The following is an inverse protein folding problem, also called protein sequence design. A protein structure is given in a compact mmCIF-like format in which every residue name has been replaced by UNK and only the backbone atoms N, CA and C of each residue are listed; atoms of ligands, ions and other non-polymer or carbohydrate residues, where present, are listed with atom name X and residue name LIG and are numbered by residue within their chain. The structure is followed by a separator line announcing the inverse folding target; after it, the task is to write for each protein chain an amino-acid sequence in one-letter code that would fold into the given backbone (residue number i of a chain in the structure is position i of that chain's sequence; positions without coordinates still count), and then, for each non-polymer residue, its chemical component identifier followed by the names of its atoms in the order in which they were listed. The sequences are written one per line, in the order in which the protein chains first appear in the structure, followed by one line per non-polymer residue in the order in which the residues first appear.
data_IF_485861307011
#
_entry.id   IF_485861307011
#
_cell.length_a   1.000
_cell.length_b   1.000
_cell.length_c   1.000
_cell.angle_alpha   90.00
_cell.angle_beta   90.00
_cell.angle_gamma   90.00
#
_symmetry.space_group_name_H-M   'P 1'
#
loop_
_entity.id
_entity.type
_entity.pdbx_description
1 polymer ?
#
# COMPACT_ATOMS: atom_id res chain seq x y z
N UNK A 1 6.67 -20.73 -1.01
CA UNK A 1 5.84 -20.28 -0.21
C UNK A 1 5.73 -20.55 1.28
N UNK A 2 5.57 -19.80 2.10
CA UNK A 2 5.57 -20.27 3.56
C UNK A 2 3.66 -19.89 4.17
N UNK A 3 3.77 -20.15 4.80
CA UNK A 3 2.15 -19.41 5.90
C UNK A 3 2.23 -17.49 5.69
N UNK A 4 1.30 -17.30 5.71
CA UNK A 4 1.68 -15.97 6.39
C UNK A 4 1.87 -15.29 7.56
N UNK A 5 1.44 -16.24 8.36
CA UNK A 5 2.14 -16.19 10.17
C UNK A 5 3.53 -16.14 10.45
N UNK A 6 4.49 -16.96 8.90
CA UNK A 6 5.56 -16.62 8.77
C UNK A 6 6.43 -15.38 8.47
N UNK A 7 5.53 -14.85 7.61
CA UNK A 7 5.74 -13.52 6.64
C UNK A 7 5.56 -12.11 7.99
N UNK A 8 4.55 -12.52 8.88
CA UNK A 8 4.26 -11.42 9.49
C UNK A 8 4.92 -11.29 10.35
N UNK A 9 5.68 -12.82 10.99
CA UNK A 9 6.16 -12.43 11.99
C UNK A 9 7.77 -12.01 11.06
N UNK A 10 8.51 -12.40 10.65
CA UNK A 10 9.59 -11.99 10.00
C UNK A 10 8.96 -10.49 9.73
N UNK A 11 8.47 -9.46 9.61
CA UNK A 11 8.08 -8.25 9.46
C UNK A 11 8.50 -7.52 11.06
N UNK A 12 7.97 -8.55 11.90
CA UNK A 12 7.72 -8.22 13.50
C UNK A 12 9.30 -8.21 14.06
N UNK A 13 9.78 -8.79 13.23
CA UNK A 13 11.34 -9.34 13.78
C UNK A 13 12.33 -8.04 13.27
N UNK A 14 11.78 -7.45 12.28
CA UNK A 14 12.64 -5.90 11.62
C UNK A 14 13.17 -5.49 12.98
N UNK A 15 14.40 -5.39 12.52
CA UNK A 15 15.70 -4.78 13.70
C UNK A 15 15.54 -3.46 13.89
N UNK A 16 14.89 -2.15 13.99
CA UNK A 16 14.46 -1.07 14.27
C UNK A 16 15.65 -0.42 15.50
N UNK A 17 15.85 -1.11 15.87
CA UNK A 17 17.11 0.01 16.76
C UNK A 17 18.44 -0.15 16.04
N UNK A 18 18.40 -0.90 14.69
CA UNK A 18 20.28 -1.14 14.13
C UNK A 18 20.20 -0.15 12.92
N UNK A 19 18.69 0.40 12.23
CA UNK A 19 17.93 0.54 11.78
C UNK A 19 18.58 2.53 11.84
N UNK A 20 19.63 2.87 10.80
CA UNK A 20 20.00 4.59 10.62
C UNK A 20 19.77 4.83 9.09
N UNK A 21 18.51 5.43 9.25
CA UNK A 21 17.79 5.78 8.04
C UNK A 21 18.51 6.98 6.80
N UNK A 22 19.38 7.59 7.64
CA UNK A 22 20.54 8.49 6.97
C UNK A 22 22.02 8.23 6.22
N UNK A 23 21.98 7.25 6.82
CA UNK A 23 22.95 6.29 6.25
C UNK A 23 22.56 5.24 5.07
N UNK A 24 21.06 5.12 4.52
CA UNK A 24 21.07 4.20 4.17
C UNK A 24 21.00 4.75 2.43
N UNK A 25 21.12 3.48 1.37
CA UNK A 25 20.83 3.68 0.16
C UNK A 25 19.73 2.95 -0.42
N UNK A 26 18.81 3.41 -0.11
CA UNK A 26 17.61 2.39 -0.64
C UNK A 26 17.54 1.50 -2.23
N UNK A 27 18.41 2.05 -3.11
CA UNK A 27 18.63 1.58 -4.76
C UNK A 27 19.68 0.36 -4.44
N UNK A 28 20.59 0.60 -3.72
CA UNK A 28 21.67 -0.43 -3.22
C UNK A 28 20.94 -1.86 -2.73
N UNK A 29 19.94 -1.27 -1.29
CA UNK A 29 19.83 -2.40 -0.42
C UNK A 29 18.37 -2.94 -1.77
N UNK A 30 17.56 -2.39 -2.52
CA UNK A 30 16.70 -3.28 -3.47
C UNK A 30 17.87 -4.03 -4.33
N UNK A 31 18.36 -3.55 -4.71
CA UNK A 31 19.57 -4.21 -5.65
C UNK A 31 19.94 -5.53 -4.66
N UNK A 32 20.91 -5.40 -3.82
CA UNK A 32 21.17 -6.50 -2.80
C UNK A 32 20.49 -7.93 -2.59
N UNK A 33 18.32 -7.03 -2.53
CA UNK A 33 17.65 -8.08 -1.95
C UNK A 33 17.39 -8.91 -3.25
N UNK A 34 17.48 -8.37 -4.70
CA UNK A 34 17.05 -9.03 -5.69
C UNK A 34 18.29 -10.05 -5.75
N UNK A 35 19.14 -9.55 -5.82
CA UNK A 35 20.95 -10.31 -6.22
C UNK A 35 20.97 -11.83 -5.18
N UNK A 36 20.63 -11.80 -3.78
CA UNK A 36 19.95 -12.64 -2.86
C UNK A 36 19.26 -13.14 -4.10
N UNK A 37 18.14 -13.00 -3.84
CA UNK A 37 16.96 -13.73 -3.99
C UNK A 37 16.77 -14.09 -5.33
N UNK A 38 17.39 -13.70 -6.53
CA UNK A 38 17.63 -14.48 -7.71
C UNK A 38 18.71 -15.14 -8.46
N UNK A 39 19.65 -14.98 -7.35
CA UNK A 39 21.63 -15.29 -7.65
C UNK A 39 21.52 -14.77 -9.07
N UNK A 40 21.34 -13.57 -9.56
CA UNK A 40 21.37 -13.28 -10.99
C UNK A 40 21.73 -11.41 -10.94
N UNK A 41 23.12 -11.01 -11.39
CA UNK A 41 23.81 -9.75 -11.27
C UNK A 41 22.94 -8.96 -12.23
N UNK A 42 22.02 -8.92 -12.71
CA UNK A 42 21.46 -7.89 -13.65
C UNK A 42 20.83 -6.78 -13.45
N UNK A 43 21.20 -6.02 -13.91
CA UNK A 43 21.01 -4.62 -13.81
C UNK A 43 19.14 -4.48 -14.15
N UNK A 44 18.48 -4.21 -13.43
CA UNK A 44 17.15 -4.36 -13.99
C UNK A 44 16.70 -3.16 -14.72
N UNK A 45 16.71 -2.32 -15.39
CA UNK A 45 16.43 -0.99 -15.97
C UNK A 45 15.57 -0.58 -15.34
N UNK A 46 14.13 -1.19 -14.97
CA UNK A 46 13.14 -0.81 -14.30
C UNK A 46 13.04 -0.17 -13.04
N UNK A 47 14.84 -0.26 -12.68
CA UNK A 47 14.62 0.24 -11.46
C UNK A 47 14.87 2.19 -11.61
N UNK A 48 15.48 2.62 -12.91
CA UNK A 48 15.39 3.77 -13.38
C UNK A 48 14.16 4.56 -13.19
N UNK A 49 12.89 4.34 -13.07
CA UNK A 49 11.13 4.19 -12.66
C UNK A 49 11.40 4.46 -11.54
N UNK A 50 11.97 4.01 -10.73
CA UNK A 50 12.07 4.24 -8.79
C UNK A 50 12.36 5.66 -9.06
N UNK A 51 11.83 6.79 -8.48
CA UNK A 51 11.99 8.26 -7.70
C UNK A 51 13.05 8.37 -6.60
N UNK A 52 14.12 7.59 -6.53
CA UNK A 52 15.24 7.63 -5.78
C UNK A 52 15.48 8.83 -4.96
N UNK A 53 15.63 9.78 -5.87
CA UNK A 53 15.77 11.46 -4.58
C UNK A 53 14.80 11.93 -3.43
N UNK A 54 13.66 11.00 -4.39
CA UNK A 54 11.71 11.25 -3.41
C UNK A 54 12.33 10.37 -2.28
N UNK A 55 12.12 9.41 -2.26
CA UNK A 55 12.35 8.14 -1.20
C UNK A 55 13.89 8.91 -0.19
N UNK A 56 14.61 9.10 -0.39
CA UNK A 56 15.52 9.19 -0.20
C UNK A 56 15.15 10.48 1.28
N UNK A 57 14.47 11.57 0.30
CA UNK A 57 13.89 12.42 1.27
C UNK A 57 12.44 12.79 1.94
N UNK A 58 11.85 11.41 2.51
CA UNK A 58 11.18 11.01 3.06
C UNK A 58 11.43 9.70 3.79
N UNK A 59 11.34 10.52 4.83
CA UNK A 59 11.95 8.99 6.19
C UNK A 59 11.26 8.02 6.78
N UNK A 60 10.21 7.80 6.35
CA UNK A 60 8.84 6.83 6.63
C UNK A 60 8.86 6.09 4.92
N UNK A 61 8.67 6.61 3.89
CA UNK A 61 9.18 6.16 2.92
C UNK A 61 10.50 5.32 2.80
N UNK A 62 11.55 6.01 3.46
CA UNK A 62 12.80 5.14 3.04
C UNK A 62 12.77 4.27 4.52
N UNK A 63 12.07 4.15 5.61
CA UNK A 63 11.82 2.96 6.67
C UNK A 63 11.11 2.20 5.37
N UNK A 64 10.05 2.07 5.33
CA UNK A 64 9.44 1.07 4.44
C UNK A 64 10.13 0.51 3.42
N UNK A 65 11.14 1.30 2.49
CA UNK A 65 11.90 0.52 1.77
C UNK A 65 12.92 -0.71 2.73
N UNK A 66 13.33 -0.06 3.84
CA UNK A 66 14.45 -0.67 4.32
C UNK A 66 13.72 -2.03 4.98
N UNK A 67 12.23 -1.69 5.57
CA UNK A 67 11.12 -2.88 5.99
C UNK A 67 10.89 -4.16 4.82
N UNK A 68 10.94 -3.48 3.89
CA UNK A 68 10.62 -4.75 2.49
C UNK A 68 11.61 -5.41 1.88
N UNK A 69 13.25 -4.38 1.90
CA UNK A 69 14.09 -5.03 1.78
C UNK A 69 14.84 -6.29 2.79
N UNK A 70 14.39 -6.33 4.16
CA UNK A 70 14.41 -6.77 4.98
C UNK A 70 14.00 -7.88 5.02
N UNK A 71 12.92 -7.87 4.58
CA UNK A 71 11.47 -8.63 4.42
C UNK A 71 11.98 -9.70 2.98
N UNK A 72 12.61 -9.19 1.87
CA UNK A 72 12.88 -9.88 0.46
C UNK A 72 14.02 -10.54 0.91
N UNK A 73 15.06 -10.62 2.24
CA UNK A 73 15.83 -11.05 2.22
C UNK A 73 15.64 -12.60 3.12
N UNK A 74 14.90 -12.75 3.79
CA UNK A 74 13.91 -14.04 3.98
C UNK A 74 14.33 -15.02 3.17
N UNK A 75 14.91 -16.12 3.33
CA UNK A 75 15.42 -17.14 2.59
C UNK A 75 14.12 -18.14 1.94
N UNK A 76 12.73 -17.93 2.18
CA UNK A 76 11.60 -18.54 1.47
C UNK A 76 10.89 -17.65 0.58
N UNK A 77 11.85 -16.65 0.39
CA UNK A 77 11.70 -15.62 -1.12
C UNK A 77 12.15 -16.57 -2.19
N UNK A 78 13.54 -17.64 -2.06
CA UNK A 78 14.38 -18.17 -2.84
C UNK A 78 13.53 -18.94 -3.98
N UNK A 79 13.51 -18.91 -5.18
CA UNK A 79 12.64 -19.46 -6.75
C UNK A 79 11.99 -19.34 -6.29
N UNK A 80 11.11 -18.18 -5.48
CA UNK A 80 9.54 -18.07 -5.87
C UNK A 80 9.34 -16.85 -7.08
N UNK A 81 8.86 -17.17 -7.89
CA UNK A 81 8.53 -16.62 -9.21
C UNK A 81 7.49 -15.49 -9.20
N UNK A 82 8.69 -14.15 -9.20
CA UNK A 82 7.49 -13.08 -9.58
C UNK A 82 7.91 -11.74 -10.01
N UNK A 83 7.17 -11.19 -11.30
CA UNK A 83 7.90 -10.46 -12.05
C UNK A 83 8.34 -9.25 -11.37
N UNK A 84 9.49 -8.58 -11.83
CA UNK A 84 10.37 -7.24 -11.20
C UNK A 84 9.42 -6.17 -11.11
N UNK A 85 8.46 -6.10 -12.68
CA UNK A 85 8.04 -5.44 -12.95
C UNK A 85 6.86 -4.84 -11.99
N UNK A 86 6.52 -6.32 -11.52
CA UNK A 86 4.95 -5.70 -10.28
C UNK A 86 5.88 -5.51 -9.49
N UNK A 87 6.64 -5.90 -8.78
CA UNK A 87 7.48 -5.13 -7.70
C UNK A 87 7.82 -3.48 -7.63
N UNK A 88 8.40 -2.98 -8.52
CA UNK A 88 8.45 -1.85 -9.37
C UNK A 88 7.26 -0.65 -8.87
N UNK A 89 6.21 -1.86 -9.83
CA UNK A 89 4.71 -0.66 -9.68
C UNK A 89 4.13 -0.87 -8.41
N UNK A 90 4.14 -1.61 -7.23
CA UNK A 90 3.76 -2.01 -5.93
C UNK A 90 5.06 -0.61 -5.19
N UNK A 91 6.50 -0.49 -5.85
CA UNK A 91 6.94 0.19 -4.87
C UNK A 91 6.75 1.74 -5.14
N UNK A 92 6.36 2.23 -6.48
CA UNK A 92 6.55 3.39 -7.24
C UNK A 92 4.79 3.99 -6.67
N UNK A 93 4.20 3.16 -6.96
CA UNK A 93 2.55 3.66 -6.90
C UNK A 93 2.26 3.40 -5.98
N UNK A 94 1.81 2.04 -5.03
CA UNK A 94 1.48 2.13 -3.62
C UNK A 94 2.13 2.19 -2.28
N UNK A 95 3.66 1.82 -2.35
CA UNK A 95 4.25 2.08 -1.04
C UNK A 95 3.95 3.51 -0.78
N UNK A 96 4.49 4.02 -1.85
CA UNK A 96 4.42 6.39 -1.16
C UNK A 96 2.74 6.30 -0.23
N UNK A 97 2.21 5.66 -1.12
CA UNK A 97 0.49 6.05 -0.27
C UNK A 97 0.28 5.43 1.15
N UNK A 98 0.76 3.97 1.20
CA UNK A 98 0.74 3.42 2.13
C UNK A 98 2.00 4.54 3.36
N UNK A 99 2.72 4.85 3.28
CA UNK A 99 3.41 5.77 3.85
C UNK A 99 2.85 6.81 4.26
N UNK A 100 2.37 7.66 3.47
CA UNK A 100 1.50 8.65 3.70
C UNK A 100 0.72 8.55 5.11
N UNK A 101 -0.66 7.10 4.91
CA UNK A 101 -1.25 7.06 5.15
C UNK A 101 -1.34 6.48 6.93
N UNK A 102 0.28 5.92 7.07
CA UNK A 102 0.50 5.13 8.59
C UNK A 102 1.68 5.75 8.52
N UNK A 103 1.82 6.53 10.08
CA UNK A 103 3.38 7.28 10.20
C UNK A 103 3.12 6.58 11.99
N UNK A 104 4.32 6.45 12.53
CA UNK A 104 5.54 6.28 11.40
C UNK A 104 5.71 4.52 10.77
N UNK A 105 6.42 4.94 10.43
CA UNK A 105 7.10 3.74 9.36
C UNK A 105 7.10 2.35 10.04
N UNK A 106 7.97 2.68 11.38
CA UNK A 106 8.05 1.45 12.42
C UNK A 106 6.31 0.59 12.87
N UNK A 107 5.11 1.24 12.55
CA UNK A 107 3.99 0.71 13.02
C UNK A 107 3.87 -0.39 12.30
N UNK A 108 4.11 -0.49 10.52
CA UNK A 108 3.96 -1.57 9.96
C UNK A 108 4.95 -2.88 10.50
N UNK A 109 5.46 -2.53 11.51
CA UNK A 109 6.52 -3.58 11.95
C UNK A 109 6.11 -3.86 13.46
N UNK A 110 5.67 -3.13 14.18
CA UNK A 110 4.98 -3.41 15.45
C UNK A 110 2.94 -3.91 15.35
N UNK A 111 2.50 -3.09 14.85
CA UNK A 111 0.97 -3.65 14.67
C UNK A 111 0.76 -5.01 13.60
N UNK A 112 0.42 -6.00 14.44
CA UNK A 112 0.09 -7.14 13.68
C UNK A 112 -0.80 -7.10 12.49
N UNK A 113 -1.96 -6.25 12.70
CA UNK A 113 -2.75 -6.50 11.43
C UNK A 113 -2.02 -5.44 10.40
N UNK A 114 -1.53 -4.52 10.59
CA UNK A 114 -0.77 -3.61 9.67
C UNK A 114 0.59 -4.18 8.99
N UNK A 115 1.20 -5.40 9.88
CA UNK A 115 2.05 -6.07 9.29
C UNK A 115 1.58 -7.24 8.25
N UNK A 116 0.24 -7.85 8.68
CA UNK A 116 -0.56 -8.23 7.92
C UNK A 116 -0.88 -7.64 6.68
N UNK A 117 -1.70 -6.65 6.81
CA UNK A 117 -2.13 -5.48 5.71
C UNK A 117 -0.87 -5.26 4.36
N UNK A 118 0.54 -5.06 4.92
CA UNK A 118 1.49 -4.79 4.16
C UNK A 118 2.05 -5.84 3.41
N UNK A 119 2.36 -7.41 3.82
CA UNK A 119 2.42 -8.26 3.52
C UNK A 119 1.33 -8.74 2.16
N UNK A 120 0.02 -8.95 2.71
CA UNK A 120 -0.91 -9.33 1.70
C UNK A 120 -1.12 -8.33 0.44
N UNK A 121 -0.62 -6.92 0.65
CA UNK A 121 -0.56 -5.92 -0.26
C UNK A 121 0.84 -6.08 -1.56
N UNK A 122 1.70 -6.30 -0.53
CA UNK A 122 2.71 -6.89 -1.47
C UNK A 122 2.60 -8.24 -1.85
N UNK A 123 2.44 -9.28 -1.52
CA UNK A 123 1.85 -10.59 -2.28
C UNK A 123 0.60 -10.31 -3.45
N UNK A 124 -0.28 -9.99 -3.50
CA UNK A 124 -1.20 -9.34 -3.76
C UNK A 124 -0.09 -8.58 -5.76
N UNK A 125 0.48 -7.51 -5.07
CA UNK A 125 1.10 -7.40 -6.49
C UNK A 125 2.02 -8.29 -7.31
N UNK A 126 2.79 -8.81 -6.24
CA UNK A 126 3.19 -10.07 -6.86
C UNK A 126 3.05 -11.42 -7.42
N UNK A 127 1.49 -11.27 -7.74
CA UNK A 127 0.43 -12.64 -8.17
C UNK A 127 0.55 -13.75 -7.24
N UNK A 128 1.15 -13.26 -5.66
CA UNK A 128 1.04 -14.79 -4.65
C UNK A 128 0.50 -14.85 -4.10
N UNK A 129 -0.10 -16.09 -3.58
CA UNK A 129 -0.87 -16.84 -2.78
C UNK A 129 0.55 -17.33 -1.61
N UNK A 130 0.13 -16.98 -0.15
CA UNK A 130 0.72 -17.75 0.86
C UNK A 130 0.15 -19.54 1.21
N UNK A 131 1.34 -20.18 1.45
CA UNK A 131 0.93 -21.83 1.87
C UNK A 131 -0.11 -21.47 2.86
N UNK A 132 -1.34 -22.46 2.81
CA UNK A 132 -2.54 -22.93 3.30
C UNK A 132 -4.25 -21.97 3.49
N UNK A 133 -3.70 -20.95 2.31
CA UNK A 133 -4.65 -19.72 2.17
C UNK A 133 -5.21 -20.49 0.52
N UNK A 134 -6.74 -20.25 -0.03
CA UNK A 134 -7.04 -20.37 -1.05
C UNK A 134 -7.25 -18.67 -1.39
N UNK A 135 -7.01 -18.30 -2.99
CA UNK A 135 -6.93 -17.38 -3.48
C UNK A 135 -7.98 -16.26 -2.91
N UNK A 136 -9.70 -17.07 -2.65
CA UNK A 136 -10.63 -16.41 -2.77
C UNK A 136 -10.66 -15.72 -1.41
N UNK A 137 -9.85 -16.64 -0.20
CA UNK A 137 -9.95 -16.27 0.88
C UNK A 137 -8.63 -15.31 1.51
N UNK A 138 -7.73 -15.33 0.24
CA UNK A 138 -6.87 -14.34 0.57
C UNK A 138 -7.14 -12.40 0.23
N UNK A 139 -7.90 -12.36 -1.01
CA UNK A 139 -8.36 -11.40 -1.55
C UNK A 139 -9.70 -11.06 -0.55
N UNK A 140 -10.49 -11.73 0.29
CA UNK A 140 -11.21 -11.15 0.87
C UNK A 140 -10.75 -10.41 2.49
N UNK A 141 -9.78 -11.12 2.61
CA UNK A 141 -8.91 -10.80 3.89
C UNK A 141 -8.40 -9.50 3.20
N UNK A 142 -7.56 -9.61 2.50
CA UNK A 142 -7.04 -8.44 1.99
C UNK A 142 -8.08 -7.30 2.13
N UNK A 143 -9.30 -7.40 1.29
CA UNK A 143 -10.17 -6.55 1.62
C UNK A 143 -10.86 -5.86 2.87
N UNK A 144 -10.55 -6.66 3.90
CA UNK A 144 -11.02 -6.47 5.02
C UNK A 144 -9.85 -5.49 5.36
N UNK A 145 -9.29 -5.37 5.24
CA UNK A 145 -8.26 -4.83 5.92
C UNK A 145 -7.22 -3.87 5.15
N UNK A 146 -7.49 -3.54 4.00
CA UNK A 146 -6.87 -2.35 3.05
C UNK A 146 -7.22 -0.92 3.57
N UNK A 147 -6.08 -0.35 3.76
CA UNK A 147 -6.18 1.40 4.76
C UNK A 147 -6.64 2.29 3.30
N UNK A 148 -6.32 1.84 2.21
CA UNK A 148 -6.62 2.97 1.15
C UNK A 148 -7.39 2.78 0.47
N UNK A 149 -8.18 1.73 0.03
CA UNK A 149 -9.07 1.38 -0.36
C UNK A 149 -10.37 1.63 0.55
N UNK A 150 -10.22 1.32 2.22
CA UNK A 150 -11.60 1.94 3.09
C UNK A 150 -10.96 3.62 2.83
N UNK A 151 -10.52 4.09 2.41
CA UNK A 151 -10.19 5.68 2.88
C UNK A 151 -10.86 6.01 1.53
N UNK A 152 -10.64 5.43 0.34
CA UNK A 152 -11.46 5.80 -1.02
C UNK A 152 -12.63 5.03 -0.85
N UNK A 153 -13.47 4.39 -0.46
CA UNK A 153 -14.55 3.71 -0.38
C UNK A 153 -15.48 5.68 0.21
N UNK A 154 -14.36 5.93 1.64
CA UNK A 154 -14.88 7.07 2.37
C UNK A 154 -15.29 7.97 1.44
N UNK A 155 -14.39 8.69 0.86
CA UNK A 155 -14.39 9.76 -0.06
C UNK A 155 -15.37 9.69 -0.83
N UNK A 156 -15.07 8.61 -1.55
CA UNK A 156 -16.66 8.11 -2.96
C UNK A 156 -18.11 8.26 -2.27
N UNK A 157 -18.04 7.59 -0.96
CA UNK A 157 -19.06 7.85 -0.16
C UNK A 157 -19.25 9.47 0.01
N UNK A 158 -18.24 9.95 0.60
CA UNK A 158 -19.03 11.79 1.07
C UNK A 158 -19.41 12.33 -0.27
N UNK A 159 -18.48 12.22 -1.37
CA UNK A 159 -18.96 12.90 -2.64
C UNK A 159 -20.52 12.55 -3.00
N UNK A 160 -20.61 11.10 -2.63
CA UNK A 160 -21.68 10.85 -3.19
C UNK A 160 -23.19 11.75 -2.26
N UNK A 161 -22.82 11.72 -1.44
CA UNK A 161 -23.91 12.11 0.43
C UNK A 161 -23.62 13.45 0.02
N UNK A 162 -22.31 14.32 -0.74
CA UNK A 162 -22.67 15.91 -1.33
C UNK A 162 -23.70 15.85 -2.16
N UNK A 163 -23.44 15.34 -3.26
CA UNK A 163 -24.07 15.48 -4.62
C UNK A 163 -25.45 15.28 -4.20
N UNK A 164 -26.04 14.22 -3.53
CA UNK A 164 -27.28 14.58 -3.34
C UNK A 164 -27.78 15.51 -2.44
N UNK A 165 -27.08 16.02 -1.58
CA UNK A 165 -27.51 17.34 -0.76
C UNK A 165 -27.73 18.40 -1.80
N UNK A 166 -27.08 18.45 -2.90
CA UNK A 166 -26.88 19.43 -3.70
C UNK A 166 -28.04 19.52 -4.72
N UNK A 167 -28.71 18.59 -4.92
CA UNK A 167 -30.04 17.99 -5.84
C UNK A 167 -30.84 18.21 -4.87
N UNK A 168 -31.04 17.93 -3.50
CA UNK A 168 -32.18 18.23 -2.76
C UNK A 168 -32.29 19.09 -2.43
N UNK A 169 -31.30 20.15 -2.42
CA UNK A 169 -31.32 21.77 -1.90
C UNK A 169 -31.77 22.04 -3.51
N UNK A 170 -31.43 22.07 -4.74
CA UNK A 170 -32.04 22.75 -5.47
C UNK A 170 -33.41 22.19 -6.10
N UNK A 171 -33.91 20.96 -5.80
CA UNK A 171 -35.58 20.81 -5.71
C UNK A 171 -36.34 21.72 -4.92
N UNK A 172 -35.75 22.02 -3.91
CA UNK A 172 -36.51 22.49 -2.87
C UNK A 172 -36.15 23.96 -3.08
N UNK A 173 -35.63 24.86 -3.52
CA UNK A 173 -35.39 25.91 -4.08
C UNK A 173 -36.28 26.05 -5.14
N UNK A 174 -36.20 25.10 -6.47
CA UNK A 174 -37.32 25.21 -7.35
C UNK A 174 -38.96 25.26 -7.20
N UNK A 175 -39.29 24.57 -5.72
CA UNK A 175 -40.93 24.02 -5.05
C UNK A 175 -41.03 25.57 -4.92
N UNK A 176 -39.65 26.15 -3.83
CA UNK A 176 -39.87 27.37 -3.06
C UNK A 176 -40.25 28.52 -4.15
N UNK A 177 -39.38 28.64 -5.43
CA UNK A 177 -39.73 29.42 -6.64
C UNK A 177 -41.20 29.53 -6.91
N UNK A 178 -41.19 28.18 -7.63
CA UNK A 178 -42.82 27.74 -8.12
C UNK A 178 -44.12 28.17 -7.30
N UNK A 179 -43.96 28.03 -6.06
CA UNK A 179 -44.95 28.32 -4.87
C UNK A 179 -45.25 29.76 -4.86
N UNK A 180 -43.82 30.75 -4.83
CA UNK A 180 -43.89 32.08 -4.85
C UNK A 180 -44.57 32.72 -5.71
N UNK A 181 -44.04 32.10 -7.03
CA UNK A 181 -44.89 32.24 -8.74
C UNK A 181 -46.35 32.52 -8.83
N UNK A 182 -46.86 31.10 -8.36
CA UNK A 182 -48.28 31.14 -7.63
C UNK A 182 -48.94 32.21 -6.92
N UNK A 183 -48.56 32.31 -5.86
CA UNK A 183 -49.26 33.43 -5.08
C UNK A 183 -49.09 34.99 -5.62
N UNK A 184 -48.35 34.84 -6.15
CA UNK A 184 -48.01 36.51 -7.30
C UNK A 184 -48.72 36.67 -8.06
N UNK A 185 -49.83 35.40 -8.67
CA UNK A 185 -50.51 35.78 -9.94
C UNK A 185 -52.45 35.57 -9.50
N UNK A 186 -52.60 35.44 -8.39
CA UNK A 186 -53.75 35.60 -7.55
C UNK A 186 -54.08 37.63 -7.23
#
# INVERSE_FOLDING_TARGET
MKEIRHYIKRLSDFPRSLVHLETLNPEALWNDALIYQTKNIRIHKEFSEIPWTKIKSDPDLLGLHSVLCYFFHEPSWHGVPFQVKDLIHFLTDRLPKLSESVKPYTEWTSDGERAEELVRILMFYLKLTPEGETEKYFNDRLKSIDTLERIQILEESKKSQERAQEILRKIRQAEEEEAASKYNRE
#
